data_IF_474097140836
#
_entry.id   IF_474097140836
#
_cell.length_a   1.000
_cell.length_b   1.000
_cell.length_c   1.000
_cell.angle_alpha   90.00
_cell.angle_beta   90.00
_cell.angle_gamma   90.00
#
_symmetry.space_group_name_H-M   'P 1'
#
loop_
_entity.id
_entity.type
_entity.pdbx_description
1 polymer ?
#
# COMPACT_ATOMS: atom_id res chain seq x y z
N UNK A 1 25.46 -1.70 1.15
CA UNK A 1 24.81 -1.16 1.31
C UNK A 1 23.52 -1.73 1.66
N UNK A 2 22.66 -2.31 0.66
CA UNK A 2 21.57 -3.28 1.03
C UNK A 2 22.03 -4.40 2.23
N UNK A 3 23.17 -4.80 1.80
CA UNK A 3 23.79 -6.21 2.64
C UNK A 3 23.79 -5.26 4.30
N UNK A 4 23.68 -4.26 4.07
CA UNK A 4 24.34 -4.03 5.40
C UNK A 4 22.90 -3.18 6.39
N UNK A 5 21.57 -2.95 5.74
CA UNK A 5 20.46 -2.53 6.05
C UNK A 5 19.65 -4.15 6.59
N UNK A 6 20.25 -5.18 6.06
CA UNK A 6 19.40 -6.44 6.15
C UNK A 6 20.50 -7.04 7.22
N UNK A 7 21.67 -6.50 7.48
CA UNK A 7 22.35 -7.38 8.70
C UNK A 7 21.55 -6.39 9.28
N UNK A 8 21.11 -5.03 9.81
CA UNK A 8 20.82 -3.84 10.83
C UNK A 8 19.99 -4.45 11.22
N UNK A 9 18.62 -5.48 10.29
CA UNK A 9 17.57 -5.69 10.45
C UNK A 9 17.31 -7.73 11.55
N UNK A 10 18.51 -8.08 10.88
CA UNK A 10 19.01 -9.29 11.58
C UNK A 10 19.18 -9.33 12.82
N UNK A 11 19.87 -8.32 13.50
CA UNK A 11 20.50 -7.99 14.61
C UNK A 11 19.87 -7.20 15.60
N UNK A 12 18.79 -6.67 15.45
CA UNK A 12 17.31 -6.29 16.58
C UNK A 12 16.36 -6.98 15.83
N UNK A 13 15.38 -7.03 17.30
CA UNK A 13 13.83 -7.65 17.17
C UNK A 13 13.23 -6.75 16.73
N UNK A 14 12.64 -7.20 15.49
CA UNK A 14 11.52 -6.80 14.85
C UNK A 14 10.42 -6.61 15.25
N UNK A 15 10.42 -6.88 16.45
CA UNK A 15 8.70 -6.71 17.38
C UNK A 15 7.96 -5.53 17.02
N UNK A 16 8.22 -4.74 16.37
CA UNK A 16 7.92 -3.48 16.40
C UNK A 16 6.33 -3.31 16.02
N UNK A 17 5.79 -3.45 17.45
CA UNK A 17 4.58 -3.42 17.85
C UNK A 17 3.69 -1.41 17.78
N UNK A 18 3.22 -0.90 16.53
CA UNK A 18 2.37 -0.43 16.13
C UNK A 18 3.18 1.04 15.52
N UNK A 19 2.39 1.74 15.11
CA UNK A 19 1.99 3.10 15.13
C UNK A 19 2.47 3.94 16.29
N UNK A 20 3.77 4.43 16.23
CA UNK A 20 4.24 5.54 16.64
C UNK A 20 6.24 5.51 17.61
N UNK A 21 6.67 3.91 17.58
CA UNK A 21 8.34 4.30 18.10
C UNK A 21 9.34 3.74 16.92
N UNK A 22 9.80 4.10 16.05
CA UNK A 22 10.68 4.49 15.40
C UNK A 22 11.79 3.23 15.87
N UNK A 23 11.79 2.47 14.99
CA UNK A 23 13.20 1.60 15.46
C UNK A 23 14.50 2.51 15.83
N UNK A 24 15.29 2.61 17.02
CA UNK A 24 15.44 3.50 17.92
C UNK A 24 16.78 4.20 16.71
N UNK A 25 17.54 3.58 15.79
CA UNK A 25 18.33 4.16 14.84
C UNK A 25 17.92 5.29 13.65
N UNK A 26 16.32 4.36 13.58
CA UNK A 26 15.50 5.43 12.48
C UNK A 26 14.61 6.32 12.91
N UNK A 27 14.25 6.91 14.34
CA UNK A 27 14.02 7.97 14.60
C UNK A 27 14.41 9.55 14.66
N UNK A 28 13.31 10.31 13.68
CA UNK A 28 13.99 11.10 13.54
C UNK A 28 14.08 12.16 15.09
N UNK A 29 14.03 11.55 16.13
CA UNK A 29 14.76 12.38 17.27
C UNK A 29 16.17 12.54 17.42
N UNK A 30 16.61 11.73 16.68
CA UNK A 30 18.13 11.06 16.88
C UNK A 30 19.00 11.57 15.89
N UNK A 31 17.85 11.88 14.54
CA UNK A 31 18.67 12.42 13.59
C UNK A 31 18.87 14.31 13.71
N UNK A 32 18.59 14.78 14.63
CA UNK A 32 18.99 16.08 15.01
C UNK A 32 18.16 17.16 14.68
N UNK A 33 17.03 16.92 13.98
CA UNK A 33 15.97 17.84 13.96
C UNK A 33 15.61 18.94 14.94
N UNK A 34 15.68 19.09 16.63
CA UNK A 34 16.00 19.33 17.31
C UNK A 34 16.59 19.88 18.36
N UNK A 35 17.79 18.94 18.19
CA UNK A 35 18.68 18.43 19.17
C UNK A 35 20.02 18.32 18.38
N UNK A 36 21.21 19.04 19.41
CA UNK A 36 22.58 19.64 18.55
C UNK A 36 23.25 18.85 18.62
N UNK A 37 23.25 17.36 19.21
CA UNK A 37 24.59 16.28 19.70
C UNK A 37 24.90 15.45 18.22
N UNK A 38 25.64 15.79 16.93
CA UNK A 38 26.36 15.03 16.17
C UNK A 38 27.69 14.42 16.23
N UNK A 39 28.03 14.25 17.77
CA UNK A 39 29.52 14.08 17.96
C UNK A 39 29.71 12.47 18.58
N UNK A 40 28.36 11.78 18.61
CA UNK A 40 28.46 10.01 19.25
C UNK A 40 28.70 9.29 17.66
N UNK A 41 30.02 9.16 17.37
CA UNK A 41 30.93 8.35 16.32
C UNK A 41 30.07 7.13 16.47
N UNK A 42 29.36 6.41 18.15
CA UNK A 42 28.96 5.10 17.42
C UNK A 42 27.92 5.01 16.99
N UNK A 43 27.16 6.01 16.16
CA UNK A 43 25.87 6.25 15.69
C UNK A 43 26.17 6.16 14.04
N UNK A 44 27.35 5.91 13.73
CA UNK A 44 27.71 5.50 12.50
C UNK A 44 27.68 4.77 11.45
N UNK A 45 26.85 5.29 10.76
CA UNK A 45 25.73 4.52 9.35
C UNK A 45 24.62 3.43 10.42
N UNK A 46 23.70 4.92 10.26
CA UNK A 46 22.36 4.37 9.89
C UNK A 46 22.07 4.93 8.15
N UNK A 47 22.43 3.87 7.61
CA UNK A 47 21.37 4.13 6.18
C UNK A 47 20.31 4.25 5.94
N UNK A 48 19.70 5.07 5.47
CA UNK A 48 18.59 4.75 5.48
C UNK A 48 18.08 4.31 4.06
N UNK A 49 16.96 3.70 4.36
CA UNK A 49 16.56 2.38 3.66
C UNK A 49 15.88 3.59 2.30
N UNK A 50 16.59 2.45 1.38
CA UNK A 50 16.22 2.70 0.00
C UNK A 50 15.22 2.99 -0.33
N UNK A 51 14.17 1.59 0.08
CA UNK A 51 12.85 1.21 -0.74
C UNK A 51 12.10 1.07 0.37
N UNK A 52 10.60 1.35 0.29
CA UNK A 52 9.62 0.91 1.06
C UNK A 52 9.22 -0.19 1.98
N UNK A 53 9.39 -1.29 1.65
CA UNK A 53 9.23 -2.22 2.43
C UNK A 53 10.33 -2.41 3.24
N UNK A 54 12.01 -2.19 2.88
CA UNK A 54 12.60 -1.55 4.14
C UNK A 54 12.28 -0.82 5.50
N UNK A 55 11.75 0.32 4.54
CA UNK A 55 11.31 1.64 5.42
C UNK A 55 10.24 1.09 6.60
N UNK A 56 8.97 0.10 6.08
CA UNK A 56 8.57 -0.18 6.99
C UNK A 56 8.61 -1.42 7.42
N UNK A 57 9.53 -2.39 7.14
CA UNK A 57 10.51 -3.59 8.17
C UNK A 57 10.56 -2.96 9.25
N UNK A 58 11.83 -1.90 9.20
CA UNK A 58 12.45 -1.58 10.10
C UNK A 58 11.56 -0.59 10.93
N UNK A 59 10.63 0.24 10.73
CA UNK A 59 9.34 1.37 11.31
C UNK A 59 8.63 0.27 12.08
N UNK A 60 8.36 -0.51 11.30
CA UNK A 60 6.80 -1.33 12.47
C UNK A 60 7.26 -2.92 12.24
N UNK A 61 8.19 -3.25 11.79
CA UNK A 61 8.88 -4.86 12.08
C UNK A 61 7.95 -5.40 11.37
N UNK A 62 8.47 -6.84 11.46
CA UNK A 62 7.89 -8.15 10.74
C UNK A 62 6.80 -8.53 10.98
N UNK A 63 5.97 -8.51 11.66
CA UNK A 63 4.47 -8.55 11.91
C UNK A 63 3.34 -7.66 11.38
N UNK A 64 3.98 -6.36 10.98
CA UNK A 64 3.33 -5.43 10.61
C UNK A 64 3.67 -5.58 8.67
N UNK A 65 4.86 -5.42 8.45
CA UNK A 65 5.34 -6.26 6.85
C UNK A 65 4.53 -7.28 6.30
N UNK A 66 4.71 -8.44 7.28
CA UNK A 66 3.64 -9.61 6.94
C UNK A 66 2.45 -9.19 6.49
N UNK A 67 1.71 -8.62 7.53
CA UNK A 67 0.39 -8.57 7.41
C UNK A 67 -0.08 -7.93 6.19
N UNK A 68 0.95 -6.12 6.05
CA UNK A 68 0.85 -6.16 4.59
C UNK A 68 0.82 -6.63 3.39
N UNK A 69 2.03 -7.44 3.09
CA UNK A 69 2.31 -8.52 2.26
C UNK A 69 1.03 -9.30 2.43
N UNK A 70 0.34 -9.56 3.08
CA UNK A 70 -1.18 -10.29 2.72
C UNK A 70 -1.95 -9.61 2.34
N UNK A 71 -2.35 -8.38 2.68
CA UNK A 71 -3.25 -7.74 2.34
C UNK A 71 -3.22 -7.44 0.85
N UNK A 72 -1.66 -6.88 0.58
CA UNK A 72 -1.69 -6.49 -0.60
C UNK A 72 -1.74 -8.28 -2.01
N UNK A 73 -1.10 -9.23 -1.54
CA UNK A 73 -1.75 -10.28 -1.99
C UNK A 73 -3.40 -10.76 -2.25
N UNK A 74 -3.44 -10.71 -0.93
CA UNK A 74 -5.00 -10.35 -0.81
C UNK A 74 -5.64 -9.83 -2.25
N UNK A 75 -5.54 -8.74 -1.96
CA UNK A 75 -5.87 -7.43 -3.27
C UNK A 75 -5.92 -7.78 -4.83
N UNK A 76 -4.16 -8.24 -4.91
CA UNK A 76 -4.21 -8.53 -6.38
C UNK A 76 -4.66 -9.71 -6.47
N UNK A 77 -4.68 -10.90 -5.78
CA UNK A 77 -5.05 -12.00 -6.19
C UNK A 77 -7.04 -11.69 -6.11
N UNK A 78 -7.45 -11.01 -5.74
CA UNK A 78 -9.06 -10.89 -6.06
C UNK A 78 -8.91 -10.06 -7.34
N UNK A 79 -8.45 -8.67 -7.16
CA UNK A 79 -8.17 -7.87 -8.92
C UNK A 79 -7.70 -9.28 -10.26
N UNK A 80 -6.74 -9.86 -10.08
CA UNK A 80 -6.79 -11.04 -10.97
C UNK A 80 -7.90 -12.02 -11.45
N UNK A 81 -8.48 -12.38 -10.47
CA UNK A 81 -9.41 -13.80 -10.19
C UNK A 81 -10.39 -12.73 -11.19
N UNK A 82 -10.82 -11.64 -10.97
CA UNK A 82 -12.17 -10.96 -11.56
C UNK A 82 -12.09 -10.48 -12.64
N UNK A 83 -10.70 -10.66 -13.44
CA UNK A 83 -10.83 -10.64 -14.90
C UNK A 83 -11.63 -12.38 -15.54
N UNK A 84 -10.87 -13.40 -14.85
CA UNK A 84 -11.79 -14.56 -15.77
C UNK A 84 -13.25 -15.29 -14.95
N UNK A 85 -13.67 -14.55 -13.71
CA UNK A 85 -15.10 -15.02 -13.25
C UNK A 85 -15.85 -13.77 -12.89
N UNK A 86 -15.56 -12.52 -13.43
CA UNK A 86 -16.58 -11.31 -13.31
C UNK A 86 -17.86 -11.24 -14.27
N UNK A 87 -19.05 -11.21 -13.68
CA UNK A 87 -20.45 -11.31 -14.70
C UNK A 87 -20.48 -9.56 -15.18
N UNK A 88 -19.63 -8.78 -14.23
CA UNK A 88 -20.08 -7.16 -15.14
C UNK A 88 -18.21 -7.00 -15.46
N UNK A 89 -18.68 -7.07 -16.73
CA UNK A 89 -16.84 -6.92 -17.43
C UNK A 89 -15.81 -5.38 -17.41
N UNK A 90 -16.89 -4.38 -17.22
CA UNK A 90 -16.24 -3.05 -16.96
C UNK A 90 -15.84 -3.06 -15.25
N UNK A 91 -16.59 -3.49 -14.50
CA UNK A 91 -16.06 -3.69 -13.24
C UNK A 91 -15.34 -4.53 -12.76
N UNK A 92 -14.92 -5.63 -13.33
CA UNK A 92 -13.81 -6.57 -13.55
C UNK A 92 -11.92 -5.91 -13.97
N UNK A 93 -12.84 -5.49 -15.46
CA UNK A 93 -11.71 -4.85 -15.94
C UNK A 93 -11.11 -3.96 -15.43
N UNK A 94 -12.00 -2.96 -14.58
CA UNK A 94 -11.33 -1.85 -13.84
C UNK A 94 -10.94 -2.29 -12.12
N UNK A 95 -10.93 -3.74 -12.22
CA UNK A 95 -10.46 -4.00 -10.89
C UNK A 95 -9.27 -5.37 -11.26
N UNK A 96 -9.00 -5.29 -12.85
CA UNK A 96 -8.08 -5.53 -13.00
C UNK A 96 -6.45 -4.47 -13.20
N UNK A 97 -7.06 -3.84 -13.78
CA UNK A 97 -6.48 -2.16 -13.97
C UNK A 97 -5.81 -1.38 -12.68
N UNK A 98 -6.64 -1.47 -11.25
CA UNK A 98 -6.17 -1.36 -9.84
C UNK A 98 -5.37 -2.29 -9.07
N UNK A 99 -5.60 -3.62 -9.41
CA UNK A 99 -4.69 -4.68 -9.33
C UNK A 99 -3.24 -4.27 -9.87
N UNK A 100 -3.04 -3.95 -11.43
CA UNK A 100 -2.11 -3.83 -12.00
C UNK A 100 -0.93 -2.41 -11.68
N UNK A 101 -1.72 -1.63 -12.13
CA UNK A 101 -1.38 -0.21 -10.98
C UNK A 101 -1.15 -0.43 -9.68
N UNK A 102 -1.19 -0.93 -9.10
CA UNK A 102 -1.17 -1.05 -7.54
C UNK A 102 0.13 -1.75 -7.07
N UNK A 103 -0.35 -3.34 -8.10
CA UNK A 103 1.58 -3.90 -8.20
C UNK A 103 2.69 -3.43 -9.23
N UNK A 104 2.54 -2.46 -10.06
CA UNK A 104 3.31 -1.87 -10.79
C UNK A 104 3.77 -0.47 -9.17
N UNK A 105 3.10 0.43 -8.75
CA UNK A 105 3.58 0.87 -7.99
C UNK A 105 4.51 0.45 -6.63
N UNK A 106 4.20 -0.56 -6.49
CA UNK A 106 4.90 -1.53 -5.23
C UNK A 106 5.70 -2.22 -5.19
N UNK A 107 5.76 -2.72 -6.93
CA UNK A 107 7.25 -3.32 -7.64
C UNK A 107 8.67 -1.53 -7.69
N UNK A 108 7.53 -0.87 -7.99
CA UNK A 108 8.74 0.55 -7.93
C UNK A 108 9.13 0.80 -6.33
N UNK A 109 8.16 0.58 -5.72
CA UNK A 109 8.46 0.73 -4.20
C UNK A 109 9.80 -0.18 -3.50
N UNK A 110 9.96 -1.22 -4.27
CA UNK A 110 10.78 -1.80 -4.03
C UNK A 110 12.56 -1.87 -4.28
N UNK A 111 12.73 -0.63 -4.75
CA UNK A 111 13.93 -0.01 -5.48
C UNK A 111 13.91 1.92 -5.09
N UNK A 112 12.72 2.38 -4.64
CA UNK A 112 13.07 3.48 -4.09
C UNK A 112 11.57 3.63 -2.93
N UNK A 113 11.42 4.60 -2.42
CA UNK A 113 10.95 5.34 -0.87
C UNK A 113 9.56 5.69 -1.52
N UNK A 114 9.16 5.27 -2.50
CA UNK A 114 8.36 5.65 -3.27
C UNK A 114 6.80 6.02 -2.36
N UNK A 115 6.63 5.23 -1.85
CA UNK A 115 4.95 4.73 -0.81
C UNK A 115 5.43 5.92 0.73
N UNK A 116 6.37 6.34 0.48
CA UNK A 116 6.73 7.54 1.80
C UNK A 116 6.38 8.48 1.11
N UNK A 117 6.54 9.08 0.13
CA UNK A 117 5.91 10.68 0.23
C UNK A 117 4.25 10.18 -0.45
N UNK A 118 3.26 11.33 0.23
CA UNK A 118 2.03 11.15 0.25
C UNK A 118 1.85 11.27 -1.17
N UNK A 119 2.26 12.10 -1.69
CA UNK A 119 1.83 11.52 -3.48
C UNK A 119 1.91 11.03 -4.28
N UNK A 120 2.48 9.64 -3.49
CA UNK A 120 2.24 8.42 -4.13
C UNK A 120 1.72 7.61 -3.26
N UNK A 121 2.06 7.49 -1.93
CA UNK A 121 1.18 6.86 -0.85
C UNK A 121 -0.28 6.84 -1.31
N UNK A 122 -0.94 8.25 -1.08
CA UNK A 122 -2.33 8.71 -1.42
C UNK A 122 -3.33 7.86 -2.39
N UNK A 123 -2.46 7.81 -3.44
CA UNK A 123 -2.83 7.17 -4.29
C UNK A 123 -2.86 5.36 -4.51
N UNK A 124 -1.94 5.14 -3.92
CA UNK A 124 -1.73 4.00 -3.50
C UNK A 124 -2.77 3.30 -2.68
N UNK A 125 -2.84 3.85 -1.82
CA UNK A 125 -3.61 3.29 -0.69
C UNK A 125 -5.11 2.96 -1.26
N UNK A 126 -5.50 4.51 -1.83
CA UNK A 126 -6.80 4.57 -2.63
C UNK A 126 -7.18 3.88 -3.16
N UNK A 127 -6.01 3.10 -4.64
CA UNK A 127 -6.64 2.27 -5.66
C UNK A 127 -6.34 1.09 -4.91
N UNK A 128 -5.52 0.47 -3.98
CA UNK A 128 -5.88 -0.67 -3.17
C UNK A 128 -7.31 -0.88 -2.36
N UNK A 129 -7.43 0.15 -1.59
CA UNK A 129 -9.15 0.01 -1.41
C UNK A 129 -10.09 -0.09 -2.76
N UNK A 130 -9.63 0.19 -3.75
CA UNK A 130 -11.10 0.33 -4.84
C UNK A 130 -11.60 -1.08 -5.19
N UNK A 131 -10.40 -1.95 -5.45
CA UNK A 131 -10.29 -2.99 -5.57
C UNK A 131 -11.38 -4.01 -5.37
N UNK A 132 -11.50 -4.16 -3.86
CA UNK A 132 -12.50 -4.70 -3.27
C UNK A 132 -14.11 -4.44 -3.59
N UNK A 133 -14.02 -2.65 -4.28
CA UNK A 133 -15.37 -2.08 -4.72
C UNK A 133 -15.53 -2.91 -5.61
N UNK A 134 -14.63 -2.27 -6.82
CA UNK A 134 -14.52 -3.33 -7.85
C UNK A 134 -15.15 -4.59 -8.16
N UNK A 135 -14.03 -5.42 -7.17
CA UNK A 135 -14.72 -6.96 -7.01
C UNK A 135 -16.08 -7.16 -7.31
N UNK A 136 -17.11 -6.46 -5.46
CA UNK A 136 -18.23 -6.51 -5.60
C UNK A 136 -18.94 -6.09 -6.54
N UNK A 137 -18.62 -5.31 -7.33
CA UNK A 137 -19.54 -5.46 -8.53
C UNK A 137 -19.70 -6.27 -9.72
N UNK A 138 -18.35 -6.39 -9.68
CA UNK A 138 -17.89 -6.95 -10.88
C UNK A 138 -18.89 -8.48 -10.63
N UNK A 139 -18.97 -9.06 -9.49
CA UNK A 139 -20.05 -10.27 -8.78
C UNK A 139 -21.49 -10.32 -8.60
N UNK A 140 -21.73 -8.58 -8.57
CA UNK A 140 -23.05 -8.44 -8.32
C UNK A 140 -24.05 -8.75 -9.64
N UNK A 141 -24.92 -9.73 -9.65
CA UNK A 141 -26.14 -10.30 -10.48
C UNK A 141 -26.59 -8.66 -10.84
N UNK A 142 -26.38 -7.91 -11.73
CA UNK A 142 -27.16 -6.52 -12.49
C UNK A 142 -28.37 -6.65 -11.00
N UNK A 143 -28.05 -5.81 -10.44
CA UNK A 143 -28.75 -4.96 -9.46
C UNK A 143 -28.96 -4.11 -9.74
N UNK A 144 -30.66 -4.07 -10.41
CA UNK A 144 -30.87 -2.59 -11.62
C UNK A 144 -31.16 -1.59 -10.68
N UNK A 145 -30.71 -1.15 -9.70
CA UNK A 145 -31.46 0.10 -8.74
C UNK A 145 -31.22 1.50 -9.44
N UNK A 146 -29.43 1.22 -9.86
CA UNK A 146 -28.91 2.41 -10.06
C UNK A 146 -29.14 2.96 -11.56
N UNK A 147 -29.75 1.90 -12.41
CA UNK A 147 -29.77 1.96 -13.88
C UNK A 147 -31.39 2.33 -13.72
N UNK A 148 -32.26 1.90 -12.86
CA UNK A 148 -33.58 2.34 -12.98
C UNK A 148 -33.70 3.30 -12.33
N UNK A 149 -32.94 3.66 -11.57
CA UNK A 149 -33.54 5.23 -10.74
C UNK A 149 -32.74 6.14 -11.91
N UNK A 150 -31.77 5.96 -12.98
CA UNK A 150 -31.76 7.02 -14.05
C UNK A 150 -32.52 6.98 -15.35
N UNK A 151 -33.73 6.18 -15.15
CA UNK A 151 -34.82 6.16 -15.92
C UNK A 151 -35.63 6.66 -15.32
N UNK A 152 -36.04 6.12 -14.43
CA UNK A 152 -37.36 7.12 -13.01
C UNK A 152 -37.00 8.12 -13.24
N UNK A 153 -35.66 9.32 -13.32
CA UNK A 153 -36.17 10.33 -13.21
C UNK A 153 -35.90 11.84 -14.61
N UNK A 154 -36.11 10.92 -16.03
CA UNK A 154 -37.08 11.58 -16.94
C UNK A 154 -37.99 10.90 -17.66
N UNK A 155 -39.11 10.90 -17.43
CA UNK A 155 -40.62 10.95 -17.58
C UNK A 155 -41.12 12.30 -18.53
N UNK A 156 -40.47 12.88 -18.82
CA UNK A 156 -40.42 14.21 -19.94
C UNK A 156 -40.44 14.30 -20.49
N UNK A 157 -40.02 13.23 -21.66
CA UNK A 157 -39.58 13.21 -22.87
C UNK A 157 -40.29 12.15 -23.89
N UNK A 158 -41.47 11.42 -22.81
CA UNK A 158 -42.08 10.91 -23.96
C UNK A 158 -43.46 11.04 -23.77
N UNK A 159 -43.78 12.21 -24.50
CA UNK A 159 -45.33 12.86 -24.82
C UNK A 159 -44.71 13.88 -25.92
#
# INVERSE_FOLDING_TARGET
MWSDMLQAAVRAPLTGIGLGTPFYPASFMQKGWFWVDFNDLSLTMFVYPHNSVLFVLLRMGLPATVAMLVVLVRCWRMAFSMHQVGRWRFAADAAYFLGAATLFMFLASLTSVMLELPQAAIPFWFLLGLIPVCARYADAEHSPSIVAHAEVVRPELAG
#
